data_IF_000645767125
#
_entry.id   IF_000645767125
#
_cell.length_a   1.000
_cell.length_b   1.000
_cell.length_c   1.000
_cell.angle_alpha   90.00
_cell.angle_beta   90.00
_cell.angle_gamma   90.00
#
_symmetry.space_group_name_H-M   'P 1'
#
loop_
_entity.id
_entity.type
_entity.pdbx_description
1 polymer ?
#
# COMPACT_ATOMS: atom_id res chain seq x y z
N UNK A 1 -19.47 -21.15 24.19
CA UNK A 1 -19.15 -21.55 22.71
C UNK A 1 -19.55 -21.18 21.65
N UNK A 2 -19.02 -19.95 21.37
CA UNK A 2 -17.77 -19.72 20.41
C UNK A 2 -18.67 -19.57 19.32
N UNK A 3 -19.04 -18.55 18.80
CA UNK A 3 -19.52 -17.36 17.37
C UNK A 3 -19.01 -18.16 16.32
N UNK A 4 -19.95 -19.02 15.10
CA UNK A 4 -19.53 -19.20 13.80
C UNK A 4 -18.56 -18.34 13.38
N UNK A 5 -17.87 -17.94 12.50
CA UNK A 5 -16.88 -17.35 12.10
C UNK A 5 -17.88 -17.32 10.82
N UNK A 6 -18.96 -16.50 10.23
CA UNK A 6 -19.05 -16.83 8.80
C UNK A 6 -18.57 -15.65 8.07
N UNK A 7 -17.80 -16.58 7.44
CA UNK A 7 -17.12 -16.34 5.72
C UNK A 7 -18.34 -15.32 5.33
N UNK A 8 -17.91 -14.43 4.98
CA UNK A 8 -18.82 -13.57 3.77
C UNK A 8 -19.44 -14.29 2.41
N UNK A 9 -19.71 -15.58 2.09
CA UNK A 9 -19.64 -16.04 1.29
C UNK A 9 -20.56 -15.14 0.42
N UNK A 10 -20.70 -14.47 -0.65
CA UNK A 10 -21.73 -13.65 -1.33
C UNK A 10 -22.14 -14.84 -2.04
N UNK A 11 -23.71 -14.66 -1.90
CA UNK A 11 -24.59 -15.32 -2.90
C UNK A 11 -24.22 -15.95 -4.12
N UNK A 12 -24.05 -16.92 -5.04
CA UNK A 12 -23.77 -17.24 -6.17
C UNK A 12 -24.85 -16.23 -7.30
N UNK A 13 -26.25 -16.20 -6.58
CA UNK A 13 -26.67 -15.32 -7.69
C UNK A 13 -26.37 -13.34 -7.32
N UNK A 14 -25.87 -13.50 -6.49
CA UNK A 14 -25.18 -11.89 -6.70
C UNK A 14 -23.90 -12.17 -7.25
N UNK A 15 -23.18 -12.88 -7.28
CA UNK A 15 -21.82 -12.66 -8.03
C UNK A 15 -22.43 -12.62 -9.57
N UNK A 16 -23.36 -13.95 -10.14
CA UNK A 16 -23.53 -13.94 -11.62
C UNK A 16 -24.35 -12.66 -12.26
N UNK A 17 -25.56 -11.70 -10.94
CA UNK A 17 -25.75 -10.34 -11.26
C UNK A 17 -24.73 -9.89 -11.76
N UNK A 18 -23.52 -9.55 -10.97
CA UNK A 18 -22.51 -8.44 -11.12
C UNK A 18 -21.86 -9.19 -12.18
N UNK A 19 -21.42 -10.03 -12.93
CA UNK A 19 -20.87 -10.49 -13.57
C UNK A 19 -21.77 -10.41 -15.29
N UNK A 20 -22.97 -10.59 -15.19
CA UNK A 20 -23.84 -9.81 -16.39
C UNK A 20 -23.80 -8.61 -16.34
N UNK A 21 -23.76 -7.78 -15.69
CA UNK A 21 -23.76 -6.37 -15.10
C UNK A 21 -21.96 -5.93 -16.35
N UNK A 22 -21.21 -6.39 -15.54
CA UNK A 22 -19.65 -6.19 -16.36
C UNK A 22 -19.56 -6.57 -18.24
N UNK A 23 -20.25 -7.99 -18.27
CA UNK A 23 -20.23 -8.33 -19.54
C UNK A 23 -21.43 -7.08 -20.60
N UNK A 24 -22.51 -6.80 -20.11
CA UNK A 24 -22.87 -5.74 -20.47
C UNK A 24 -22.47 -4.69 -20.78
N UNK A 25 -21.87 -3.99 -20.03
CA UNK A 25 -20.77 -2.77 -19.51
C UNK A 25 -19.54 -2.99 -19.15
N UNK A 26 -18.44 -3.31 -19.92
CA UNK A 26 -17.00 -3.50 -19.26
C UNK A 26 -16.22 -2.71 -18.85
N UNK A 27 -16.50 -1.64 -18.70
CA UNK A 27 -16.10 0.04 -18.37
C UNK A 27 -16.27 -0.34 -16.46
N UNK A 28 -17.78 -1.05 -15.95
CA UNK A 28 -17.82 -1.51 -14.85
C UNK A 28 -17.01 -2.08 -14.05
N UNK A 29 -16.13 -3.32 -14.80
CA UNK A 29 -15.05 -4.13 -14.47
C UNK A 29 -14.16 -3.09 -13.80
N UNK A 30 -14.09 -3.63 -12.14
CA UNK A 30 -12.68 -3.39 -11.48
C UNK A 30 -11.56 -3.54 -12.00
N UNK A 31 -10.87 -2.64 -12.11
CA UNK A 31 -9.14 -2.26 -12.60
C UNK A 31 -8.70 -1.76 -11.03
N UNK A 32 -7.17 -2.35 -11.17
CA UNK A 32 -6.14 -1.53 -10.04
C UNK A 32 -6.10 -0.39 -11.29
N UNK A 33 -6.41 0.77 -10.70
CA UNK A 33 -5.80 2.02 -10.98
C UNK A 33 -4.63 2.50 -10.64
N UNK A 34 -3.85 2.52 -9.52
CA UNK A 34 -2.78 2.84 -8.68
C UNK A 34 -2.60 2.20 -7.77
N UNK A 35 -1.31 1.98 -7.31
CA UNK A 35 -0.59 1.27 -5.85
C UNK A 35 0.30 2.77 -5.58
N UNK A 36 0.09 2.78 -4.00
CA UNK A 36 0.47 4.23 -3.43
C UNK A 36 1.45 3.28 -2.53
N UNK A 37 2.86 3.25 -2.68
CA UNK A 37 3.66 2.88 -1.24
C UNK A 37 3.88 4.44 -0.68
N UNK A 38 4.15 4.25 0.76
CA UNK A 38 4.69 5.47 1.56
C UNK A 38 5.26 4.60 2.65
N UNK A 39 6.21 5.71 3.34
CA UNK A 39 6.62 5.52 4.47
C UNK A 39 6.89 6.92 5.45
N UNK A 40 6.19 7.09 6.17
CA UNK A 40 6.18 8.02 7.23
C UNK A 40 7.07 7.88 7.95
N UNK A 41 8.33 9.11 8.40
CA UNK A 41 9.28 8.57 8.96
C UNK A 41 9.40 9.61 10.34
N UNK A 42 8.54 10.46 10.15
CA UNK A 42 7.95 11.63 11.23
C UNK A 42 9.17 12.50 11.30
N UNK A 43 10.58 12.18 11.05
CA UNK A 43 11.42 13.42 11.16
C UNK A 43 12.05 13.96 9.55
N UNK A 44 12.55 14.75 9.62
CA UNK A 44 13.73 15.21 8.41
C UNK A 44 15.36 14.38 8.51
N UNK A 45 15.96 14.75 7.89
CA UNK A 45 17.47 14.38 7.97
C UNK A 45 17.68 13.33 7.18
N UNK A 46 18.53 12.13 7.62
CA UNK A 46 19.00 11.33 6.71
C UNK A 46 18.04 9.79 6.95
N UNK A 47 17.70 9.71 8.42
CA UNK A 47 16.70 8.81 8.04
C UNK A 47 15.28 8.82 6.95
N UNK A 48 15.49 9.98 6.23
CA UNK A 48 14.44 10.16 5.54
C UNK A 48 14.82 10.08 4.20
N UNK A 49 16.37 10.03 4.06
CA UNK A 49 17.27 9.55 2.91
C UNK A 49 17.26 8.06 2.78
N UNK A 50 17.51 7.39 4.13
CA UNK A 50 17.41 5.95 3.98
C UNK A 50 16.13 5.67 3.15
N UNK A 51 15.01 6.13 3.84
CA UNK A 51 13.62 5.40 3.24
C UNK A 51 13.35 5.68 2.20
N UNK A 52 13.78 7.12 1.76
CA UNK A 52 13.95 7.29 0.27
C UNK A 52 14.77 6.08 -0.69
N UNK A 53 15.69 5.88 -0.42
CA UNK A 53 16.68 4.85 -0.92
C UNK A 53 16.32 3.28 -0.77
N UNK A 54 15.42 2.84 0.22
CA UNK A 54 14.38 2.07 0.34
C UNK A 54 13.28 1.45 -0.50
N UNK A 55 12.83 2.89 -0.69
CA UNK A 55 11.42 3.18 -1.64
C UNK A 55 12.03 2.76 -3.19
N UNK A 56 13.16 3.55 -3.63
CA UNK A 56 13.36 3.50 -4.85
C UNK A 56 14.63 1.84 -4.99
N UNK A 57 14.97 1.30 -4.22
CA UNK A 57 15.28 -0.17 -4.61
C UNK A 57 13.89 -0.91 -4.73
N UNK A 58 12.89 -1.18 -3.70
CA UNK A 58 11.42 -1.74 -3.66
C UNK A 58 11.47 -1.49 -5.10
N UNK A 59 11.03 -0.14 -5.45
CA UNK A 59 10.05 0.52 -6.52
C UNK A 59 10.77 0.48 -8.05
N UNK A 60 12.14 0.53 -8.04
CA UNK A 60 12.80 0.98 -9.25
C UNK A 60 12.18 2.40 -9.47
N UNK A 61 11.19 3.58 -8.95
CA UNK A 61 11.09 4.36 -9.11
C UNK A 61 11.46 5.81 -8.30
N UNK A 62 11.94 6.82 -8.77
CA UNK A 62 12.10 7.66 -7.79
C UNK A 62 11.52 8.74 -6.92
N UNK A 63 11.56 7.93 -5.56
CA UNK A 63 9.95 8.70 -4.74
C UNK A 63 9.82 9.88 -4.38
N UNK A 64 9.08 10.75 -4.15
CA UNK A 64 8.67 11.83 -3.67
C UNK A 64 8.70 12.18 -2.31
N UNK A 65 9.58 13.15 -1.75
CA UNK A 65 9.40 13.73 -0.60
C UNK A 65 7.99 14.58 -0.12
N UNK A 66 7.01 14.02 0.88
CA UNK A 66 6.41 14.50 1.34
C UNK A 66 6.76 15.93 2.26
N UNK A 67 6.48 17.13 2.41
CA UNK A 67 6.03 18.30 3.45
C UNK A 67 5.40 17.75 4.28
N UNK A 68 5.63 18.29 5.64
CA UNK A 68 4.23 18.74 6.64
C UNK A 68 3.16 19.74 6.12
N UNK A 69 2.04 19.42 6.53
CA UNK A 69 0.91 20.94 6.17
C UNK A 69 1.10 21.22 7.40
N UNK A 70 1.36 21.22 8.24
CA UNK A 70 0.85 21.85 9.60
C UNK A 70 2.07 22.16 10.97
N UNK A 71 2.37 23.07 11.10
CA UNK A 71 3.53 22.44 12.34
C UNK A 71 2.44 21.85 13.61
N UNK A 72 3.67 20.80 14.02
CA UNK A 72 3.39 19.70 15.41
C UNK A 72 4.13 19.76 16.19
N UNK A 73 4.06 20.32 17.29
CA UNK A 73 5.10 20.56 18.77
C UNK A 73 5.39 19.41 19.20
N UNK A 74 4.33 18.49 19.21
CA UNK A 74 4.25 17.06 20.03
C UNK A 74 5.11 16.28 19.40
N UNK A 75 5.57 16.47 17.88
CA UNK A 75 6.13 15.67 16.86
C UNK A 75 7.39 16.33 16.99
N UNK A 76 7.81 17.79 17.03
CA UNK A 76 8.69 18.40 16.67
C UNK A 76 8.33 18.60 14.89
N UNK A 77 7.73 18.78 14.41
CA UNK A 77 7.42 18.99 12.87
C UNK A 77 7.13 20.28 12.94
N UNK A 78 8.23 20.85 11.90
CA UNK A 78 7.90 22.23 11.26
C UNK A 78 6.80 22.24 9.79
N UNK A 79 6.12 23.23 9.84
CA UNK A 79 5.89 23.29 8.70
C UNK A 79 6.28 23.71 7.66
N UNK A 80 5.98 22.57 6.66
CA UNK A 80 7.15 22.82 5.32
C UNK A 80 8.25 21.61 5.17
N UNK A 81 8.60 21.40 6.44
CA UNK A 81 9.55 20.11 6.48
C UNK A 81 9.25 19.09 5.47
N UNK A 82 9.75 18.27 5.30
CA UNK A 82 9.95 17.14 4.82
C UNK A 82 10.10 15.32 5.41
N UNK A 83 8.82 15.24 6.00
CA UNK A 83 8.94 14.28 7.08
C UNK A 83 8.55 12.83 6.65
N UNK A 84 8.15 12.25 5.03
CA UNK A 84 7.60 11.05 4.81
C UNK A 84 8.02 11.58 3.55
N UNK A 85 8.17 9.85 3.04
CA UNK A 85 8.35 9.60 1.40
C UNK A 85 7.38 8.39 0.57
N UNK A 86 6.72 9.08 -0.62
CA UNK A 86 5.87 8.51 -1.35
C UNK A 86 6.46 7.60 -2.49
N UNK A 87 5.85 6.61 -2.92
CA UNK A 87 5.92 6.40 -4.35
C UNK A 87 4.74 5.79 -4.67
N UNK A 88 3.90 6.39 -6.19
CA UNK A 88 2.54 5.93 -6.85
C UNK A 88 3.07 5.46 -8.05
N UNK A 89 2.84 3.88 -7.95
CA UNK A 89 2.78 3.10 -8.65
C UNK A 89 1.72 2.88 -9.97
N UNK A 90 1.71 2.55 -10.79
CA UNK A 90 0.83 2.56 -12.23
C UNK A 90 1.20 1.22 -13.11
N UNK A 91 -0.01 1.10 -13.41
CA UNK A 91 0.39 0.00 -15.04
C UNK A 91 1.00 -1.13 -14.44
N UNK A 92 1.68 -1.60 -15.45
CA UNK A 92 2.29 -3.13 -14.92
C UNK A 92 3.26 -3.32 -13.46
N UNK A 93 4.07 -2.22 -13.37
CA UNK A 93 5.09 -1.84 -12.09
C UNK A 93 3.86 -1.79 -10.82
N UNK A 94 2.61 -1.08 -11.11
CA UNK A 94 1.51 -1.17 -9.56
C UNK A 94 1.34 -2.81 -9.86
N UNK A 95 0.74 -3.29 -10.67
CA UNK A 95 0.55 -5.01 -10.38
C UNK A 95 1.97 -5.72 -9.85
N UNK A 96 2.86 -5.85 -10.73
CA UNK A 96 4.00 -6.61 -10.06
C UNK A 96 4.89 -6.15 -8.94
N UNK A 97 4.35 -4.88 -7.98
CA UNK A 97 4.70 -4.53 -6.59
C UNK A 97 3.84 -4.65 -6.00
N UNK A 98 2.05 -4.90 -6.31
CA UNK A 98 1.15 -5.30 -5.29
C UNK A 98 1.29 -6.80 -5.25
N UNK A 99 1.69 -7.62 -6.24
CA UNK A 99 1.95 -9.27 -6.19
C UNK A 99 3.36 -9.89 -4.98
N UNK A 100 4.27 -8.90 -5.36
CA UNK A 100 5.45 -8.79 -4.19
C UNK A 100 4.87 -8.94 -2.99
N UNK A 101 4.13 -7.64 -2.40
CA UNK A 101 3.58 -6.83 -1.58
C UNK A 101 2.70 -7.80 -0.75
N UNK A 102 1.90 -8.18 -2.19
CA UNK A 102 0.83 -9.43 -1.08
C UNK A 102 1.55 -10.67 -0.50
N UNK A 103 2.14 -10.63 -1.04
CA UNK A 103 3.15 -11.96 -0.89
C UNK A 103 3.98 -12.27 0.54
N UNK A 104 4.42 -11.19 0.97
CA UNK A 104 5.00 -10.22 1.97
C UNK A 104 4.40 -10.53 3.25
N UNK A 105 2.99 -10.16 3.27
CA UNK A 105 1.45 -10.45 3.75
C UNK A 105 1.05 -12.24 4.24
N UNK A 106 1.83 -12.82 3.07
CA UNK A 106 1.25 -14.65 3.10
C UNK A 106 -0.39 -14.00 2.33
N UNK A 107 -0.63 -13.33 1.73
CA UNK A 107 -1.47 -13.04 0.63
C UNK A 107 -3.06 -13.51 1.58
N UNK A 108 -2.87 -12.63 2.45
CA UNK A 108 -3.66 -12.65 3.83
C UNK A 108 -4.14 -11.45 4.34
N UNK A 109 -5.47 -10.39 3.54
CA UNK A 109 -5.66 -9.19 3.77
C UNK A 109 -6.88 -9.18 4.87
N UNK A 110 -7.29 -8.79 5.90
CA UNK A 110 -8.02 -8.74 6.80
C UNK A 110 -9.65 -7.73 5.78
N UNK A 111 -10.80 -8.37 6.26
CA UNK A 111 -11.66 -7.64 5.84
C UNK A 111 -12.00 -6.04 6.04
N UNK A 112 -11.74 -5.46 7.21
CA UNK A 112 -11.57 -4.01 7.76
C UNK A 112 -10.40 -3.42 6.92
N UNK A 113 -9.39 -4.06 6.35
CA UNK A 113 -8.93 -3.11 5.53
C UNK A 113 -9.36 -2.77 4.04
N UNK A 114 -10.20 -3.31 4.20
CA UNK A 114 -11.05 -2.24 2.58
C UNK A 114 -12.02 -1.23 2.93
N UNK A 115 -12.26 -0.53 2.15
CA UNK A 115 -13.15 0.63 2.29
C UNK A 115 -14.04 0.58 1.65
N UNK A 116 -15.14 1.32 1.60
CA UNK A 116 -16.27 1.39 1.31
C UNK A 116 -16.68 1.59 -0.39
N UNK A 117 -15.10 2.32 -1.00
CA UNK A 117 -15.15 2.22 -2.09
C UNK A 117 -14.39 1.22 -2.91
N UNK A 118 -14.25 0.16 -2.50
CA UNK A 118 -13.65 -0.92 -3.20
C UNK A 118 -11.74 -0.66 -3.26
N UNK A 119 -11.26 0.06 -2.60
CA UNK A 119 -9.87 0.38 -1.63
C UNK A 119 -9.40 -0.46 -0.94
N UNK A 120 -7.72 -0.83 -1.30
CA UNK A 120 -7.50 -1.88 0.19
C UNK A 120 -6.16 -1.58 0.43
N UNK A 121 -6.11 -0.92 1.99
CA UNK A 121 -4.81 -0.82 2.93
C UNK A 121 -4.18 -1.48 3.23
N UNK A 122 -2.70 -1.93 3.54
CA UNK A 122 -2.17 -2.59 4.66
C UNK A 122 -0.79 -2.83 4.67
N UNK A 123 -0.49 -2.57 6.19
CA UNK A 123 0.65 -2.23 6.53
C UNK A 123 1.78 -3.64 6.54
N UNK A 124 2.95 -2.76 6.27
CA UNK A 124 4.17 -4.13 6.26
C UNK A 124 5.15 -3.50 7.37
N UNK A 125 5.17 -4.64 8.24
CA UNK A 125 6.49 -4.47 9.41
C UNK A 125 7.89 -3.84 8.96
N UNK A 126 8.05 -4.80 8.27
CA UNK A 126 9.79 -4.54 7.43
C UNK A 126 9.92 -4.71 6.72
N UNK A 127 10.41 -4.30 5.79
CA UNK A 127 10.99 -4.41 4.14
C UNK A 127 11.63 -5.24 3.89
N UNK A 128 12.12 -6.45 4.52
CA UNK A 128 12.62 -7.45 4.25
C UNK A 128 12.04 -8.59 4.06
N UNK A 129 10.89 -8.59 4.49
CA UNK A 129 9.21 -9.47 4.50
C UNK A 129 8.71 -9.33 2.86
N UNK A 130 9.39 -8.28 2.14
CA UNK A 130 9.21 -7.98 0.68
C UNK A 130 10.49 -8.99 0.02
N UNK A 131 9.91 -9.85 -1.44
CA UNK A 131 10.72 -10.88 -1.79
C UNK A 131 11.67 -9.86 -2.66
N UNK A 132 12.48 -9.91 -2.09
CA UNK A 132 13.80 -8.91 -3.79
C UNK A 132 14.85 -8.13 -3.14
N UNK A 133 14.40 -7.81 -1.49
CA UNK A 133 15.08 -6.90 -0.81
C UNK A 133 16.04 -7.87 0.08
N UNK A 134 17.34 -7.96 -0.09
CA UNK A 134 18.60 -7.45 0.49
C UNK A 134 18.55 -7.05 1.89
N UNK A 135 18.68 -7.47 2.86
CA UNK A 135 19.36 -6.82 4.10
C UNK A 135 20.63 -5.77 3.92
N UNK A 136 20.48 -4.62 4.04
CA UNK A 136 21.93 -3.60 3.91
C UNK A 136 21.70 -2.72 5.49
N UNK A 137 22.96 -3.70 6.08
CA UNK A 137 23.03 -2.51 7.26
C UNK A 137 23.16 -1.15 7.31
N UNK A 138 23.69 -0.30 5.86
CA UNK A 138 23.75 1.15 5.60
C UNK A 138 22.39 1.70 5.77
N UNK A 139 21.20 1.11 5.60
CA UNK A 139 20.38 1.41 5.22
C UNK A 139 18.65 1.22 6.44
N UNK A 140 19.62 0.29 7.17
CA UNK A 140 18.92 -0.36 8.29
C UNK A 140 19.53 -0.21 9.55
#
# INVERSE_FOLDING_TARGET
MSASKQAFVISEDVMNEVLRKWESNPMLKPRLAKVVVNIGVGSSGERLQKAARVLKELTGQEPSLRKAKRTIKEFGIRKGEPIAVVVTLRGQRARSFLDRALEAIGRRIKASSFDDYGNVSFGIAEHIMIPGVKYDPEIG
#
